data_IF_477077287174
#
_entry.id   IF_477077287174
#
_cell.length_a   1.000
_cell.length_b   1.000
_cell.length_c   1.000
_cell.angle_alpha   90.00
_cell.angle_beta   90.00
_cell.angle_gamma   90.00
#
_symmetry.space_group_name_H-M   'P 1'
#
loop_
_entity.id
_entity.type
_entity.pdbx_description
1 polymer ?
#
# COMPACT_ATOMS: atom_id res chain seq x y z
N UNK A 1 -16.92 -60.73 38.44
CA UNK A 1 -15.74 -59.65 38.05
C UNK A 1 -15.93 -58.92 36.70
N UNK A 2 -16.30 -57.77 37.16
CA UNK A 2 -16.49 -57.11 35.85
C UNK A 2 -15.04 -55.88 35.39
N UNK A 3 -14.68 -56.51 34.43
CA UNK A 3 -13.52 -55.81 33.64
C UNK A 3 -13.45 -54.52 33.36
N UNK A 4 -13.26 -53.46 33.88
CA UNK A 4 -13.59 -52.22 33.57
C UNK A 4 -12.09 -51.59 32.38
N UNK A 5 -12.91 -51.71 31.16
CA UNK A 5 -11.78 -50.83 30.16
C UNK A 5 -11.78 -49.68 30.22
N UNK A 6 -10.39 -49.40 30.81
CA UNK A 6 -10.43 -47.72 30.36
C UNK A 6 -10.10 -47.34 29.10
N UNK A 7 -11.48 -46.71 28.55
CA UNK A 7 -10.72 -46.10 27.11
C UNK A 7 -9.91 -45.03 27.05
N UNK A 8 -8.92 -45.05 26.78
CA UNK A 8 -7.75 -43.72 26.71
C UNK A 8 -8.87 -42.51 25.95
N UNK A 9 -9.16 -41.56 25.82
CA UNK A 9 -9.62 -40.31 24.89
C UNK A 9 -8.03 -39.66 24.79
N UNK A 10 -7.31 -40.19 23.47
CA UNK A 10 -6.65 -39.20 23.23
C UNK A 10 -6.72 -38.17 22.73
N UNK A 11 -6.34 -37.40 23.44
CA UNK A 11 -6.48 -35.46 22.96
C UNK A 11 -6.06 -35.40 22.28
N UNK A 12 -6.79 -35.21 20.45
CA UNK A 12 -5.89 -34.98 19.36
C UNK A 12 -5.67 -33.43 19.75
N UNK A 13 -4.63 -32.93 20.24
CA UNK A 13 -4.35 -31.61 20.30
C UNK A 13 -3.96 -31.00 18.63
N UNK A 14 -5.08 -30.59 17.59
CA UNK A 14 -4.79 -29.99 16.39
C UNK A 14 -3.87 -28.77 16.54
N UNK A 15 -2.66 -28.87 16.33
CA UNK A 15 -2.20 -27.81 15.90
C UNK A 15 -2.61 -26.74 15.21
N UNK A 16 -2.95 -25.65 14.95
CA UNK A 16 -3.17 -24.46 14.31
C UNK A 16 -1.91 -24.32 13.37
N UNK A 17 -1.34 -24.66 12.66
CA UNK A 17 -0.35 -24.23 11.86
C UNK A 17 -0.60 -22.85 10.96
N UNK A 18 -0.78 -22.16 11.80
CA UNK A 18 -0.75 -20.54 11.08
C UNK A 18 0.55 -20.06 10.66
N UNK A 19 0.34 -20.49 9.14
CA UNK A 19 1.32 -20.34 8.28
C UNK A 19 1.41 -19.03 7.82
N UNK A 20 2.32 -18.09 8.75
CA UNK A 20 2.98 -17.13 8.01
C UNK A 20 3.40 -16.82 7.10
N UNK A 21 2.21 -16.09 5.91
CA UNK A 21 2.98 -15.80 4.52
C UNK A 21 3.70 -14.76 4.43
N UNK A 22 5.32 -14.27 4.46
CA UNK A 22 5.73 -13.29 4.46
C UNK A 22 5.12 -12.34 3.37
N UNK A 23 4.81 -11.62 4.27
CA UNK A 23 4.23 -10.14 2.88
C UNK A 23 5.35 -9.50 2.56
N UNK A 24 4.85 -9.86 1.24
CA UNK A 24 6.17 -9.53 0.28
C UNK A 24 5.96 -7.61 0.27
N UNK A 25 7.42 -7.21 0.31
CA UNK A 25 7.33 -5.98 0.62
C UNK A 25 7.77 -4.98 1.80
N UNK A 26 7.84 -5.65 3.11
CA UNK A 26 8.14 -5.46 4.37
C UNK A 26 9.02 -6.42 4.71
N UNK A 27 10.01 -6.18 5.01
CA UNK A 27 11.37 -6.20 5.39
C UNK A 27 11.06 -6.52 6.78
N UNK A 28 11.98 -7.48 7.90
CA UNK A 28 11.94 -7.31 8.95
C UNK A 28 12.19 -6.05 10.22
N UNK A 29 13.02 -5.33 9.54
CA UNK A 29 13.16 -4.04 10.11
C UNK A 29 12.26 -3.03 9.57
N UNK A 30 10.71 -3.55 9.16
CA UNK A 30 10.04 -2.05 8.93
C UNK A 30 10.14 -1.41 8.16
N UNK A 31 10.94 -1.40 6.74
CA UNK A 31 11.57 -0.80 5.84
C UNK A 31 10.22 -0.90 4.80
N UNK A 32 9.29 0.15 4.36
CA UNK A 32 8.33 0.39 3.15
C UNK A 32 8.60 0.65 1.91
N UNK A 33 8.21 0.06 0.80
CA UNK A 33 8.40 0.32 0.05
C UNK A 33 7.03 0.90 -0.39
N UNK A 34 7.11 2.19 -1.89
CA UNK A 34 5.80 2.71 -1.84
C UNK A 34 4.86 1.94 -2.42
N UNK A 35 5.09 0.97 -3.46
CA UNK A 35 4.37 0.18 -4.10
C UNK A 35 3.82 -0.84 -3.40
N UNK A 36 4.32 -1.58 -2.57
CA UNK A 36 4.01 -2.64 -1.77
C UNK A 36 2.68 -2.26 -0.60
N UNK A 37 3.20 -0.88 -0.16
CA UNK A 37 2.33 -0.07 0.96
C UNK A 37 1.50 0.75 -0.20
N UNK A 38 0.93 0.93 -0.98
CA UNK A 38 -0.21 1.25 -1.62
C UNK A 38 -0.81 0.27 -2.15
N UNK A 39 -0.20 -1.36 -2.74
CA UNK A 39 -1.10 -1.94 -2.80
C UNK A 39 -1.91 -2.56 -1.41
N UNK A 40 -1.33 -2.91 0.07
CA UNK A 40 -1.78 -2.63 1.02
C UNK A 40 -3.14 -1.82 1.54
N UNK A 41 -2.80 -0.94 1.60
CA UNK A 41 -3.85 0.71 1.95
C UNK A 41 -4.89 0.13 0.73
N UNK A 42 -4.56 0.06 -0.38
CA UNK A 42 -5.87 0.37 -1.32
C UNK A 42 -6.20 -0.66 -1.86
N UNK A 43 -5.77 -1.96 -1.94
CA UNK A 43 -6.39 -3.42 -2.44
C UNK A 43 -6.37 -3.74 -3.69
N UNK A 44 -5.55 -2.32 -4.34
CA UNK A 44 -5.14 -2.22 -5.98
C UNK A 44 -4.09 -3.47 -5.97
N UNK A 45 -4.71 -3.86 -7.11
CA UNK A 45 -3.28 -5.00 -7.52
C UNK A 45 -2.53 -4.97 -8.89
N UNK A 46 -1.73 -4.28 -8.36
CA UNK A 46 -1.11 -3.71 -9.61
C UNK A 46 0.99 -4.31 -8.98
N UNK A 47 1.59 -4.34 -9.41
CA UNK A 47 3.19 -4.76 -9.29
C UNK A 47 3.75 -4.07 -10.02
N UNK A 48 5.33 -4.08 -10.35
CA UNK A 48 6.21 -3.53 -10.59
C UNK A 48 6.42 -1.88 -10.43
N UNK A 49 7.26 -1.29 -10.85
CA UNK A 49 7.45 -0.19 -10.46
C UNK A 49 6.54 1.06 -10.67
N UNK A 50 6.68 1.98 -9.83
CA UNK A 50 5.25 3.17 -9.29
C UNK A 50 5.10 3.46 -10.64
N UNK A 51 6.25 3.65 -11.75
CA UNK A 51 6.13 4.55 -12.92
C UNK A 51 5.30 3.58 -13.99
N UNK A 52 5.13 2.64 -14.23
CA UNK A 52 4.22 1.65 -14.71
C UNK A 52 2.88 2.06 -14.19
N UNK A 53 2.48 2.36 -13.18
CA UNK A 53 1.75 2.14 -12.34
C UNK A 53 0.08 2.72 -13.38
N UNK A 54 0.05 3.89 -13.32
CA UNK A 54 -0.72 4.61 -14.62
C UNK A 54 -1.43 3.53 -15.97
N UNK A 55 -0.57 3.22 -16.38
CA UNK A 55 -0.63 2.68 -17.74
C UNK A 55 -1.25 1.25 -17.65
N UNK A 56 -0.59 0.19 -16.48
CA UNK A 56 -1.06 -0.83 -16.20
C UNK A 56 -2.59 -0.64 -15.76
N UNK A 57 -3.07 0.30 -14.66
CA UNK A 57 -4.45 0.59 -14.49
C UNK A 57 -5.51 1.07 -15.69
N UNK A 58 -5.28 1.20 -16.52
CA UNK A 58 -5.80 1.45 -17.62
C UNK A 58 -6.38 0.30 -18.46
N UNK A 59 -8.07 -0.17 -18.44
CA UNK A 59 -9.01 -0.93 -18.55
C UNK A 59 -8.83 -2.09 -17.43
N UNK A 60 -8.14 -2.02 -16.11
CA UNK A 60 -8.37 -2.69 -14.82
C UNK A 60 -8.81 -2.40 -13.72
N UNK A 61 -8.75 -0.71 -13.71
CA UNK A 61 -9.45 0.41 -12.84
C UNK A 61 -9.48 1.62 -12.91
N UNK A 62 -10.72 2.43 -12.62
CA UNK A 62 -11.03 3.52 -13.16
C UNK A 62 -9.74 4.82 -12.71
N UNK A 63 -9.56 4.95 -13.85
CA UNK A 63 -8.32 6.05 -13.48
C UNK A 63 -9.00 8.15 -13.37
N UNK A 64 -8.50 9.10 -13.58
CA UNK A 64 -8.93 10.09 -13.80
C UNK A 64 -7.80 11.01 -12.93
N UNK A 65 -8.36 12.58 -12.98
CA UNK A 65 -7.40 13.48 -12.57
C UNK A 65 -8.11 14.15 -11.18
N UNK A 66 -9.54 13.25 -11.18
CA UNK A 66 -10.63 14.20 -9.53
C UNK A 66 -9.53 12.98 -8.46
N UNK A 67 -9.19 13.68 -7.57
CA UNK A 67 -9.07 12.82 -6.55
C UNK A 67 -10.05 12.29 -5.36
N UNK A 68 -9.79 10.74 -5.30
CA UNK A 68 -10.78 10.72 -4.32
C UNK A 68 -10.44 9.66 -3.41
N UNK A 69 -11.12 9.36 -1.84
CA UNK A 69 -10.29 8.56 -1.19
C UNK A 69 -10.25 7.54 -0.86
N UNK A 70 -9.25 6.71 -0.97
CA UNK A 70 -9.24 5.38 -1.19
C UNK A 70 -8.56 5.07 -2.97
N UNK A 71 -8.37 5.85 -3.41
CA UNK A 71 -7.85 5.74 -5.05
C UNK A 71 -6.04 5.99 -4.48
N UNK A 72 -5.26 5.53 -5.23
CA UNK A 72 -3.72 5.92 -5.59
C UNK A 72 -3.34 7.15 -6.32
N UNK A 73 -2.62 8.10 -5.77
CA UNK A 73 -1.81 8.95 -6.67
C UNK A 73 -0.80 8.37 -7.30
N UNK A 74 -0.32 8.32 -8.73
CA UNK A 74 0.53 8.09 -9.29
C UNK A 74 1.17 9.39 -9.32
N UNK A 75 2.79 9.38 -8.81
CA UNK A 75 3.72 10.50 -9.05
C UNK A 75 4.47 10.30 -10.63
N UNK A 76 4.04 10.70 -11.77
CA UNK A 76 5.37 10.97 -12.50
C UNK A 76 6.77 11.06 -11.97
N UNK A 77 7.64 9.60 -12.74
CA UNK A 77 8.90 10.00 -12.63
C UNK A 77 10.01 11.27 -12.40
N UNK A 78 10.39 11.57 -11.54
CA UNK A 78 11.60 12.98 -11.89
C UNK A 78 13.04 12.05 -11.76
N UNK A 79 14.04 13.37 -12.18
CA UNK A 79 15.47 12.93 -11.79
C UNK A 79 15.78 12.24 -10.80
N UNK A 80 15.69 12.54 -9.19
CA UNK A 80 15.70 12.47 -8.13
C UNK A 80 15.10 10.89 -7.99
N UNK A 81 13.52 10.69 -8.54
CA UNK A 81 12.80 9.61 -8.28
C UNK A 81 12.43 8.93 -9.85
N UNK A 82 13.59 7.92 -10.36
CA UNK A 82 12.90 7.94 -11.92
C UNK A 82 11.99 6.38 -11.73
N UNK A 83 12.04 5.93 -11.01
CA UNK A 83 11.00 4.93 -10.47
C UNK A 83 9.53 5.40 -10.47
N UNK A 84 9.43 6.68 -9.88
CA UNK A 84 8.06 7.16 -9.72
C UNK A 84 7.42 6.98 -8.22
N UNK A 85 6.59 7.15 -8.21
CA UNK A 85 6.36 7.18 -6.73
C UNK A 85 4.76 6.93 -6.70
N UNK A 86 3.57 6.05 -5.38
CA UNK A 86 2.37 6.09 -5.48
C UNK A 86 2.37 5.89 -3.78
N UNK A 87 1.14 6.94 -3.94
CA UNK A 87 0.75 7.15 -2.67
C UNK A 87 -0.61 7.06 -2.61
N UNK A 88 -1.32 6.69 -1.23
CA UNK A 88 -3.00 6.23 -0.94
C UNK A 88 -3.38 7.34 -0.75
N UNK A 89 -4.46 7.74 -1.26
CA UNK A 89 -5.33 9.28 -0.93
C UNK A 89 -5.79 8.36 0.48
N UNK A 90 -5.75 9.53 1.32
CA UNK A 90 -6.19 9.38 3.30
C UNK A 90 -7.51 10.45 3.04
N UNK A 91 -7.11 11.56 2.61
CA UNK A 91 -8.89 12.66 2.57
C UNK A 91 -8.14 13.37 1.52
N UNK A 92 -9.22 13.85 1.45
CA UNK A 92 -9.66 14.82 -0.31
C UNK A 92 -10.55 15.82 0.39
N UNK A 93 -8.85 17.34 1.24
CA UNK A 93 -9.87 18.82 1.50
C UNK A 93 -10.25 19.62 0.62
N UNK A 94 -9.36 19.61 -0.82
CA UNK A 94 -10.33 20.45 -2.12
C UNK A 94 -10.03 19.80 -3.13
N UNK A 95 -10.51 20.61 -4.42
CA UNK A 95 -10.41 19.67 -5.55
C UNK A 95 -8.95 19.75 -5.89
N UNK A 96 -7.84 20.56 -5.23
CA UNK A 96 -6.32 20.85 -5.28
C UNK A 96 -5.74 20.39 -4.10
N UNK A 97 -6.19 20.22 -2.73
CA UNK A 97 -5.81 19.62 -1.49
C UNK A 97 -6.13 18.42 -0.93
N UNK A 98 -4.92 17.35 -1.30
CA UNK A 98 -5.40 16.16 -0.54
C UNK A 98 -4.24 15.61 0.56
N UNK A 99 -5.03 14.84 1.13
CA UNK A 99 -4.01 14.11 2.25
C UNK A 99 -3.83 12.66 2.08
N UNK A 100 -2.31 12.02 1.82
CA UNK A 100 -1.47 10.94 1.55
C UNK A 100 -1.24 10.21 2.26
N UNK A 101 -1.17 8.83 2.65
CA UNK A 101 -0.74 8.15 3.33
C UNK A 101 0.58 7.16 2.31
N UNK A 102 1.85 6.90 2.33
CA UNK A 102 2.70 6.32 1.88
C UNK A 102 4.07 6.06 2.41
N UNK A 103 4.75 5.55 1.90
CA UNK A 103 6.25 4.71 2.10
C UNK A 103 7.28 4.99 1.35
N UNK A 104 8.16 4.97 2.16
CA UNK A 104 9.65 5.42 1.50
C UNK A 104 9.55 7.05 0.54
N UNK A 105 9.40 7.66 1.14
CA UNK A 105 9.49 9.12 0.65
C UNK A 105 10.68 9.71 1.49
N UNK A 106 10.26 10.36 2.26
CA UNK A 106 11.49 11.30 3.48
C UNK A 106 12.57 10.30 3.89
N UNK A 107 13.81 11.26 3.51
CA UNK A 107 14.83 10.57 4.49
C UNK A 107 14.78 10.86 5.93
N UNK A 108 14.35 10.00 6.75
CA UNK A 108 14.43 10.44 8.25
C UNK A 108 15.63 9.82 9.03
N UNK A 109 16.44 10.43 10.03
CA UNK A 109 17.39 10.22 10.16
C UNK A 109 18.36 9.27 9.87
N UNK A 110 18.48 9.83 8.05
CA UNK A 110 19.73 9.18 7.47
C UNK A 110 18.97 8.20 6.59
N UNK A 111 17.54 7.19 7.15
CA UNK A 111 17.05 6.42 6.57
C UNK A 111 15.60 6.64 5.92
N UNK A 112 15.06 5.82 4.85
CA UNK A 112 14.00 6.18 3.90
C UNK A 112 13.35 4.57 4.36
N UNK A 113 12.16 4.77 3.69
CA UNK A 113 11.17 3.39 4.17
C UNK A 113 10.17 3.44 5.03
N UNK A 114 9.75 4.61 5.46
CA UNK A 114 9.55 4.95 6.87
C UNK A 114 7.71 4.93 5.78
N UNK A 115 6.45 4.95 6.93
CA UNK A 115 5.30 4.85 6.79
C UNK A 115 4.80 6.51 7.20
N UNK A 116 4.74 7.55 6.03
CA UNK A 116 3.82 8.80 6.40
C UNK A 116 2.44 9.00 6.52
N UNK A 117 2.40 9.40 7.41
CA UNK A 117 0.78 9.69 7.44
C UNK A 117 0.01 10.80 7.01
N UNK A 118 -1.31 10.92 6.29
CA UNK A 118 -2.02 11.97 6.13
C UNK A 118 -1.05 13.32 5.75
N UNK A 119 -0.33 13.19 4.59
CA UNK A 119 0.76 14.22 4.71
C UNK A 119 0.02 14.91 3.46
N UNK A 120 -0.01 16.39 3.28
CA UNK A 120 -0.62 17.01 2.10
C UNK A 120 0.28 17.30 1.76
N UNK A 121 -0.58 17.06 0.20
CA UNK A 121 -0.22 17.53 -1.35
C UNK A 121 -1.13 18.14 -2.07
N UNK A 122 -0.51 19.33 -2.47
CA UNK A 122 -1.23 20.25 -3.02
C UNK A 122 -1.20 20.28 -4.79
N UNK A 123 -1.84 20.17 -5.58
CA UNK A 123 -2.11 20.05 -6.89
C UNK A 123 -2.03 21.68 -7.17
N UNK A 124 -0.46 22.34 -7.83
CA UNK A 124 0.12 23.09 -8.39
C UNK A 124 0.11 23.38 -9.70
N UNK A 125 -0.40 22.54 -10.44
CA UNK A 125 -0.78 22.45 -12.05
C UNK A 125 -1.49 23.59 -12.62
N UNK A 126 -1.18 24.21 -13.58
CA UNK A 126 -2.52 25.10 -14.60
C UNK A 126 -3.15 24.57 -15.30
N UNK A 127 -4.46 24.24 -14.31
CA UNK A 127 -5.80 24.22 -15.02
C UNK A 127 -6.32 25.20 -15.62
N UNK A 128 -5.85 26.17 -16.75
CA UNK A 128 -6.60 26.64 -17.35
C UNK A 128 -7.10 25.69 -18.88
N UNK A 129 -6.68 24.84 -19.23
CA UNK A 129 -7.04 24.18 -19.91
C UNK A 129 -7.91 23.11 -19.64
N UNK A 130 -8.22 23.11 -18.60
CA UNK A 130 -9.88 21.87 -18.67
C UNK A 130 -10.72 22.54 -18.83
N UNK A 131 -11.59 22.49 -20.41
CA UNK A 131 -13.03 23.13 -20.42
C UNK A 131 -13.60 21.79 -20.31
#
# INVERSE_FOLDING_TARGET
MTKRTRTLLGSLAAAAMISLVPMSGANADGYWQCVPFARLMSGIQIFGDARTWWSQAAGKYDTGSAPKIGAVLSFKPTARMNLGHVAFVSQVLTDRVIQVTHANWSVIEGDRGQIEKDVTVVDVSDRKSVV
#
